data_IF_118784791714
#
_entry.id   IF_118784791714
#
_cell.length_a   1.000
_cell.length_b   1.000
_cell.length_c   1.000
_cell.angle_alpha   90.00
_cell.angle_beta   90.00
_cell.angle_gamma   90.00
#
_symmetry.space_group_name_H-M   'P 1'
#
loop_
_entity.id
_entity.type
_entity.pdbx_description
1 polymer ?
#
# COMPACT_ATOMS: atom_id res chain seq x y z
N UNK A 1 19.44 16.41 53.61
CA UNK A 1 19.92 17.62 52.13
C UNK A 1 18.32 18.33 51.53
N UNK A 2 18.07 19.09 51.90
CA UNK A 2 16.61 20.04 51.43
C UNK A 2 17.06 20.50 49.88
N UNK A 3 16.94 19.77 49.04
CA UNK A 3 17.35 20.55 47.22
C UNK A 3 16.40 21.26 47.49
N UNK A 4 16.52 22.81 47.32
CA UNK A 4 16.08 23.96 46.90
C UNK A 4 15.40 24.08 45.88
N UNK A 5 13.71 24.36 46.10
CA UNK A 5 12.85 24.37 45.06
C UNK A 5 13.26 24.53 43.89
N UNK A 6 14.22 25.77 43.68
CA UNK A 6 14.65 26.06 42.78
C UNK A 6 15.28 25.34 41.92
N UNK A 7 16.23 24.43 42.36
CA UNK A 7 16.98 23.53 42.10
C UNK A 7 16.16 22.19 41.31
N UNK A 8 15.45 21.92 42.56
CA UNK A 8 14.00 21.05 41.65
C UNK A 8 13.50 20.86 40.73
N UNK A 9 12.95 22.37 40.57
CA UNK A 9 12.72 22.61 39.14
C UNK A 9 13.49 22.72 37.98
N UNK A 10 14.40 22.98 37.97
CA UNK A 10 15.46 23.00 37.35
C UNK A 10 15.61 21.36 36.62
N UNK A 11 16.00 20.68 37.66
CA UNK A 11 16.09 19.01 37.42
C UNK A 11 15.16 18.35 36.28
N UNK A 12 13.77 18.99 36.97
CA UNK A 12 12.51 18.80 36.64
C UNK A 12 11.88 19.20 34.70
N UNK A 13 12.95 20.33 34.49
CA UNK A 13 13.00 20.46 33.27
C UNK A 13 13.58 20.29 32.36
N UNK A 14 15.24 20.31 32.98
CA UNK A 14 16.02 19.07 32.13
C UNK A 14 15.84 17.53 31.70
N UNK A 15 15.12 17.38 32.80
CA UNK A 15 14.71 15.57 32.35
C UNK A 15 13.58 15.72 31.58
N UNK A 16 12.39 16.81 31.17
CA UNK A 16 11.48 16.73 30.73
C UNK A 16 12.18 17.28 28.96
N UNK A 17 12.89 18.32 29.07
CA UNK A 17 13.86 18.70 27.72
C UNK A 17 14.39 17.21 27.41
N UNK A 18 15.10 16.81 27.90
CA UNK A 18 16.25 15.36 27.27
C UNK A 18 15.08 14.40 26.90
N UNK A 19 14.44 14.06 27.69
CA UNK A 19 13.41 12.90 26.97
C UNK A 19 12.67 13.31 26.28
N UNK A 20 12.15 14.54 25.96
CA UNK A 20 11.38 14.60 24.69
C UNK A 20 12.49 15.06 23.56
N UNK A 21 13.54 15.15 23.49
CA UNK A 21 15.10 15.09 22.60
C UNK A 21 14.88 13.79 22.12
N UNK A 22 15.16 12.43 22.77
CA UNK A 22 14.86 11.30 22.89
C UNK A 22 13.41 10.60 22.53
N UNK A 23 12.76 10.22 22.84
CA UNK A 23 11.69 10.41 22.37
C UNK A 23 11.15 10.72 21.24
N UNK A 24 11.02 11.85 21.33
CA UNK A 24 10.17 12.66 19.92
C UNK A 24 10.67 12.06 18.53
N UNK A 25 11.89 11.64 18.32
CA UNK A 25 12.88 10.82 17.15
C UNK A 25 12.23 9.43 16.83
N UNK A 26 12.28 8.84 18.35
CA UNK A 26 11.72 7.38 18.06
C UNK A 26 10.26 6.67 18.28
N UNK A 27 9.30 7.95 18.27
CA UNK A 27 8.08 8.02 17.96
C UNK A 27 7.98 8.56 16.44
N UNK A 28 8.66 9.37 15.82
CA UNK A 28 8.72 9.88 14.46
C UNK A 28 8.90 8.52 13.80
N UNK A 29 10.08 7.65 14.18
CA UNK A 29 10.48 6.82 13.26
C UNK A 29 9.10 5.68 13.13
N UNK A 30 8.45 5.71 14.35
CA UNK A 30 7.40 4.04 14.25
C UNK A 30 5.94 5.07 13.76
N UNK A 31 6.21 5.83 13.48
CA UNK A 31 5.07 6.62 12.94
C UNK A 31 5.20 7.26 11.25
N UNK A 32 6.76 7.26 10.84
CA UNK A 32 6.97 6.90 9.16
C UNK A 32 7.27 5.75 8.74
N UNK A 33 6.17 5.25 8.43
CA UNK A 33 6.21 3.73 7.59
C UNK A 33 5.56 4.79 6.44
N UNK A 34 6.80 4.54 5.26
CA UNK A 34 6.86 5.36 4.44
C UNK A 34 5.69 4.40 3.64
N UNK A 35 4.87 4.31 2.82
CA UNK A 35 3.37 3.48 2.33
C UNK A 35 4.47 2.89 1.28
N UNK A 36 3.96 1.19 1.49
CA UNK A 36 4.79 0.67 0.21
C UNK A 36 3.68 0.79 -0.79
N UNK A 37 4.04 0.05 -1.92
CA UNK A 37 3.57 0.48 -3.23
C UNK A 37 3.21 1.81 -3.77
N UNK A 38 3.42 2.77 -3.38
CA UNK A 38 3.47 4.19 -3.86
C UNK A 38 3.41 4.89 -4.92
N UNK A 39 2.34 5.41 -5.97
CA UNK A 39 2.49 5.59 -6.81
C UNK A 39 3.93 6.90 -7.67
N UNK A 40 4.42 7.10 -6.41
CA UNK A 40 5.16 8.70 -6.31
C UNK A 40 6.64 8.08 -6.01
N UNK A 41 6.57 7.12 -4.70
CA UNK A 41 8.26 6.81 -4.34
C UNK A 41 8.82 6.22 -5.73
N UNK A 42 10.25 6.35 -5.33
CA UNK A 42 11.17 5.29 -5.99
C UNK A 42 11.57 4.21 -5.45
N UNK A 43 11.35 3.61 -4.84
CA UNK A 43 12.17 2.86 -3.94
C UNK A 43 11.80 1.24 -5.07
N UNK A 44 12.28 0.15 -4.94
CA UNK A 44 12.25 -0.68 -5.56
C UNK A 44 10.71 -1.46 -5.38
N UNK A 45 9.57 -1.44 -4.31
CA UNK A 45 8.77 -2.01 -4.11
C UNK A 45 7.69 -0.77 -4.60
N UNK A 46 7.70 0.23 -4.91
CA UNK A 46 6.82 1.34 -5.65
C UNK A 46 6.44 1.25 -6.96
N UNK A 47 5.46 1.78 -7.41
CA UNK A 47 4.72 1.58 -8.46
C UNK A 47 4.92 2.75 -9.52
N UNK A 48 6.18 3.90 -8.85
CA UNK A 48 6.11 4.96 -10.16
C UNK A 48 6.44 4.66 -11.13
N UNK A 49 7.49 3.62 -11.41
CA UNK A 49 7.41 2.90 -12.98
C UNK A 49 6.25 2.34 -13.73
N UNK A 50 5.59 1.48 -13.01
CA UNK A 50 4.49 1.31 -13.44
C UNK A 50 2.98 2.21 -14.00
N UNK A 51 3.48 3.39 -13.20
CA UNK A 51 2.39 4.50 -13.50
C UNK A 51 3.04 5.51 -14.77
N UNK A 52 4.76 5.47 -14.97
CA UNK A 52 4.91 6.69 -15.73
C UNK A 52 4.93 5.60 -17.33
N UNK A 53 4.79 3.69 -17.16
CA UNK A 53 4.82 3.55 -18.40
C UNK A 53 3.21 3.06 -18.88
N UNK A 54 2.07 3.39 -18.07
CA UNK A 54 1.07 3.89 -18.38
C UNK A 54 0.86 5.42 -19.28
N UNK A 55 1.55 6.23 -18.27
CA UNK A 55 1.34 7.47 -18.67
C UNK A 55 2.08 7.51 -20.11
N UNK A 56 3.25 6.83 -20.87
CA UNK A 56 3.54 6.55 -21.69
C UNK A 56 2.76 6.14 -23.00
N UNK A 57 2.20 5.06 -22.80
CA UNK A 57 0.95 4.55 -23.13
C UNK A 57 -0.21 5.40 -23.86
N UNK A 58 -0.15 6.58 -23.18
CA UNK A 58 -1.14 7.80 -23.58
C UNK A 58 -2.10 7.22 -22.44
N UNK A 59 -2.11 7.12 -21.16
CA UNK A 59 -3.19 6.70 -20.37
C UNK A 59 -2.95 8.19 -19.27
N UNK A 60 -4.35 8.48 -18.96
CA UNK A 60 -4.54 9.36 -18.04
C UNK A 60 -4.75 8.83 -16.63
N UNK A 61 -3.99 9.12 -15.71
CA UNK A 61 -3.44 8.50 -14.43
C UNK A 61 -4.22 9.66 -13.26
N UNK A 62 -5.14 9.30 -12.57
CA UNK A 62 -5.29 9.98 -10.91
C UNK A 62 -5.01 8.69 -10.23
N UNK A 63 -3.95 9.37 -9.41
CA UNK A 63 -4.43 9.20 -7.73
C UNK A 63 -5.71 9.13 -6.76
N UNK A 64 -5.63 8.47 -6.23
CA UNK A 64 -6.83 8.93 -5.01
C UNK A 64 -6.02 8.19 -3.66
N UNK A 65 -5.80 9.74 -2.99
CA UNK A 65 -5.29 10.04 -1.51
C UNK A 65 -5.62 9.61 -0.64
N UNK A 66 -6.93 9.06 -0.52
CA UNK A 66 -8.19 9.72 0.34
C UNK A 66 -9.17 8.37 0.27
N UNK A 67 -10.08 8.64 0.77
CA UNK A 67 -11.08 6.95 0.58
C UNK A 67 -11.23 6.91 -1.07
N UNK A 68 -11.42 6.01 -1.24
CA UNK A 68 -11.78 5.18 -2.81
C UNK A 68 -13.47 6.36 -2.65
N UNK A 69 -14.37 6.24 -1.51
CA UNK A 69 -15.20 6.73 -1.84
C UNK A 69 -15.71 7.77 -3.14
N UNK A 70 -14.72 8.44 -3.13
CA UNK A 70 -14.34 9.29 -4.84
C UNK A 70 -14.82 8.75 -6.40
N UNK A 71 -14.48 7.71 -5.68
CA UNK A 71 -14.94 6.93 -7.24
C UNK A 71 -16.48 6.61 -7.33
N UNK A 72 -16.96 6.66 -6.85
CA UNK A 72 -18.88 7.12 -6.62
C UNK A 72 -19.55 8.27 -7.62
N UNK A 73 -18.15 9.30 -8.20
CA UNK A 73 -18.92 10.28 -8.96
C UNK A 73 -17.89 10.32 -10.38
N UNK A 74 -17.30 9.14 -10.76
CA UNK A 74 -16.44 8.53 -12.01
C UNK A 74 -17.60 8.48 -13.19
N UNK A 75 -17.27 9.50 -14.25
CA UNK A 75 -18.67 9.68 -15.07
C UNK A 75 -18.43 8.17 -16.08
N UNK A 76 -17.12 7.79 -16.53
CA UNK A 76 -17.52 7.01 -17.10
C UNK A 76 -16.32 5.46 -16.87
N UNK A 77 -17.04 4.41 -15.55
CA UNK A 77 -16.65 3.52 -14.90
C UNK A 77 -16.46 2.41 -15.97
N UNK A 78 -16.81 2.02 -17.44
CA UNK A 78 -16.50 1.29 -18.23
C UNK A 78 -15.64 1.81 -18.82
N UNK A 79 -14.99 2.52 -19.23
CA UNK A 79 -14.02 3.03 -19.52
C UNK A 79 -12.21 3.44 -18.54
N UNK A 80 -12.55 3.16 -17.42
CA UNK A 80 -11.48 3.39 -16.46
C UNK A 80 -11.01 2.16 -15.34
N UNK A 81 -9.85 2.35 -15.26
CA UNK A 81 -9.41 0.85 -14.39
C UNK A 81 -9.15 1.85 -13.29
N UNK A 82 -9.30 1.04 -12.54
CA UNK A 82 -9.00 1.31 -11.02
C UNK A 82 -7.79 0.11 -10.59
N UNK A 83 -6.85 0.78 -10.18
CA UNK A 83 -5.45 -0.08 -9.25
C UNK A 83 -5.69 0.28 -7.87
N UNK A 84 -5.81 -0.98 -7.08
CA UNK A 84 -5.72 -1.23 -5.76
C UNK A 84 -4.13 -1.65 -5.32
N UNK A 85 -3.51 -0.83 -5.11
CA UNK A 85 -2.43 -1.82 -4.29
C UNK A 85 -1.73 -0.99 -3.02
N UNK A 86 -1.43 -1.85 -2.11
CA UNK A 86 -0.27 -1.85 -0.97
C UNK A 86 -1.79 -1.04 0.34
N UNK A 87 -2.87 -1.68 -0.09
CA UNK A 87 -3.80 -1.45 0.98
C UNK A 87 -3.02 -1.29 2.63
N UNK A 88 -3.64 -0.32 3.46
CA UNK A 88 -2.76 -0.37 4.45
C UNK A 88 -3.33 -0.47 5.83
N UNK A 89 -4.87 -0.37 5.58
CA UNK A 89 -6.01 -0.67 6.02
C UNK A 89 -7.51 -1.09 5.88
N UNK A 90 -8.06 -1.80 6.47
CA UNK A 90 -9.29 -2.57 5.73
C UNK A 90 -10.04 -1.45 5.20
N UNK A 91 -10.85 -1.84 4.31
CA UNK A 91 -11.69 -0.78 3.60
C UNK A 91 -13.09 -1.00 4.36
N UNK A 92 -13.83 0.20 4.93
CA UNK A 92 -14.92 0.43 5.77
C UNK A 92 -16.31 -0.20 4.42
N UNK A 93 -17.57 -0.69 4.99
CA UNK A 93 -18.57 -1.21 4.31
C UNK A 93 -19.11 0.10 3.27
N UNK A 94 -18.81 1.26 3.70
CA UNK A 94 -19.34 2.13 2.45
C UNK A 94 -18.13 2.42 1.05
N UNK A 95 -16.93 2.22 1.43
CA UNK A 95 -15.75 2.24 0.50
C UNK A 95 -16.57 1.09 -0.33
N UNK A 96 -16.42 -0.22 0.11
CA UNK A 96 -16.38 -1.70 -0.64
C UNK A 96 -17.93 -1.58 -1.44
N UNK A 97 -18.75 -1.00 -0.72
CA UNK A 97 -20.35 -0.74 -1.69
C UNK A 97 -19.83 0.43 -2.92
N UNK A 98 -19.40 0.96 -2.58
CA UNK A 98 -18.64 2.03 -3.84
C UNK A 98 -17.61 1.20 -4.84
N UNK A 99 -17.15 0.66 -4.93
CA UNK A 99 -16.29 -0.29 -5.51
C UNK A 99 -16.76 -1.57 -6.07
N UNK A 100 -17.88 -1.56 -5.20
CA UNK A 100 -18.76 -2.93 -6.13
C UNK A 100 -19.60 -2.69 -7.08
N UNK A 101 -20.42 -0.95 -6.82
CA UNK A 101 -21.16 -0.53 -7.59
C UNK A 101 -20.54 0.22 -8.70
N UNK A 102 -19.41 0.24 -8.51
CA UNK A 102 -18.06 0.76 -10.04
C UNK A 102 -18.15 -0.26 -10.51
N UNK A 103 -17.78 -1.33 -10.16
CA UNK A 103 -17.88 -3.28 -11.13
C UNK A 103 -19.15 -2.88 -11.50
N UNK A 104 -20.39 -2.73 -11.23
CA UNK A 104 -21.21 -2.83 -11.42
C UNK A 104 -22.14 -2.62 -12.95
N UNK A 105 -21.02 -0.88 -12.43
CA UNK A 105 -21.10 -0.16 -13.39
C UNK A 105 -20.56 -0.40 -14.51
N UNK A 106 -19.95 -1.58 -15.14
CA UNK A 106 -18.88 -1.85 -15.98
C UNK A 106 -17.44 -1.40 -15.82
N UNK A 107 -17.27 -1.18 -14.73
CA UNK A 107 -15.97 -0.65 -14.48
C UNK A 107 -15.06 -2.11 -14.01
N UNK A 108 -13.70 -1.88 -14.23
CA UNK A 108 -12.63 -2.82 -14.49
C UNK A 108 -11.44 -2.46 -13.36
N UNK A 109 -11.41 -3.27 -11.77
CA UNK A 109 -10.47 -3.32 -10.97
C UNK A 109 -9.04 -4.49 -11.12
N UNK A 110 -7.95 -3.67 -10.68
CA UNK A 110 -6.90 -4.64 -10.52
C UNK A 110 -6.48 -4.43 -9.04
N UNK A 111 -6.30 -5.37 -8.55
CA UNK A 111 -5.70 -5.97 -7.03
C UNK A 111 -4.77 -6.35 -7.07
N UNK A 112 -3.49 -5.85 -6.28
CA UNK A 112 -2.26 -6.25 -6.20
C UNK A 112 -2.05 -5.93 -4.79
N UNK A 113 -1.83 -6.79 -4.01
CA UNK A 113 -1.28 -7.15 -2.58
C UNK A 113 -0.48 -8.54 -1.88
N UNK A 114 -0.31 -8.39 -0.85
CA UNK A 114 0.40 -9.98 -0.98
C UNK A 114 -0.05 -9.84 0.98
N UNK A 115 0.63 -8.61 1.77
CA UNK A 115 0.52 -8.58 3.11
C UNK A 115 -0.28 -7.15 3.77
N UNK A 116 -1.04 -7.36 2.86
CA UNK A 116 -1.73 -6.20 3.08
C UNK A 116 -3.50 -6.38 3.50
N UNK A 117 -4.34 -5.29 3.36
CA UNK A 117 -5.83 -5.21 3.55
C UNK A 117 -6.67 -5.63 2.37
N UNK A 118 -5.54 -6.47 1.19
CA UNK A 118 -6.30 -6.47 0.00
C UNK A 118 -7.34 -7.79 0.07
N UNK A 119 -7.44 -8.64 1.10
CA UNK A 119 -8.70 -9.30 1.22
C UNK A 119 -9.96 -8.59 1.58
N UNK A 120 -10.12 -7.54 2.29
CA UNK A 120 -11.21 -7.09 2.30
C UNK A 120 -12.21 -6.56 0.94
N UNK A 121 -11.53 -6.52 -0.36
CA UNK A 121 -11.80 -6.86 -1.71
C UNK A 121 -11.69 -7.83 -2.15
N UNK A 122 -11.02 -8.47 -2.16
CA UNK A 122 -11.32 -10.25 -2.97
C UNK A 122 -11.88 -11.20 -2.39
N UNK A 123 -12.33 -11.24 -1.24
CA UNK A 123 -12.90 -12.35 -0.56
C UNK A 123 -14.47 -12.05 -1.04
N UNK A 124 -14.79 -10.69 -1.21
CA UNK A 124 -16.08 -10.57 -2.40
C UNK A 124 -16.49 -11.45 -3.64
N UNK A 125 -15.07 -11.46 -4.13
CA UNK A 125 -15.03 -12.16 -5.58
C UNK A 125 -14.70 -13.87 -5.27
N UNK A 126 -14.65 -14.01 -4.17
CA UNK A 126 -13.84 -15.72 -3.57
C UNK A 126 -12.35 -15.95 -4.02
N UNK A 127 -11.82 -15.00 -4.02
CA UNK A 127 -10.75 -15.26 -4.08
C UNK A 127 -10.02 -14.52 -2.65
N UNK A 128 -8.75 -14.97 -2.66
CA UNK A 128 -8.03 -14.55 -1.18
C UNK A 128 -6.03 -14.87 -1.56
N UNK A 129 -5.56 -13.66 -1.25
CA UNK A 129 -4.18 -13.49 -0.92
C UNK A 129 -3.77 -14.77 0.63
N UNK A 130 -3.09 -14.71 -0.08
CA UNK A 130 -2.69 -15.69 1.22
C UNK A 130 -1.49 -15.25 2.04
N UNK A 131 -1.32 -14.52 1.97
CA UNK A 131 -0.35 -13.44 2.89
C UNK A 131 1.01 -14.41 3.95
N UNK A 132 1.68 -15.58 2.72
CA UNK A 132 2.26 -15.98 3.11
C UNK A 132 3.78 -15.84 1.89
N UNK A 133 4.54 -15.90 2.31
CA UNK A 133 6.09 -15.92 1.52
C UNK A 133 6.22 -17.06 0.76
N UNK A 134 6.17 -16.86 -0.33
CA UNK A 134 6.32 -18.05 -1.36
C UNK A 134 8.11 -18.92 -1.68
N UNK A 135 8.00 -20.26 -1.57
CA UNK A 135 9.01 -20.54 -1.45
C UNK A 135 9.31 -21.95 -2.84
N UNK A 136 10.14 -21.80 -3.50
CA UNK A 136 10.65 -22.32 -4.58
C UNK A 136 11.51 -22.89 -4.65
N UNK A 137 12.19 -23.81 -5.49
CA UNK A 137 13.36 -24.41 -5.73
C UNK A 137 13.81 -23.90 -7.20
N UNK A 138 12.84 -23.25 -7.78
CA UNK A 138 13.16 -22.36 -8.78
C UNK A 138 13.24 -21.40 -8.38
N UNK A 139 14.08 -20.24 -8.36
CA UNK A 139 14.38 -19.11 -7.89
C UNK A 139 15.34 -18.53 -8.80
N UNK A 140 15.61 -17.44 -8.98
CA UNK A 140 17.14 -16.24 -9.89
C UNK A 140 17.63 -15.38 -8.39
N UNK A 141 18.93 -16.02 -7.83
CA UNK A 141 19.86 -15.50 -7.10
C UNK A 141 19.61 -15.51 -5.68
N UNK A 142 18.36 -15.37 -5.07
CA UNK A 142 17.57 -15.26 -3.90
C UNK A 142 16.38 -15.89 -3.58
N UNK A 143 16.05 -17.04 -3.01
CA UNK A 143 15.14 -17.95 -2.34
C UNK A 143 13.97 -16.89 -2.66
N UNK A 144 13.67 -16.06 -2.26
CA UNK A 144 12.87 -14.93 -2.67
C UNK A 144 12.03 -14.56 -3.75
N UNK A 145 12.99 -15.02 -4.68
CA UNK A 145 12.61 -14.39 -6.56
C UNK A 145 12.83 -15.27 -6.98
N UNK A 146 11.23 -15.96 -6.90
CA UNK A 146 11.01 -17.28 -7.68
C UNK A 146 10.49 -17.05 -9.29
N UNK A 147 11.20 -17.82 -10.05
CA UNK A 147 10.64 -17.95 -11.27
C UNK A 147 9.27 -18.75 -11.38
N UNK A 148 8.53 -17.85 -11.93
CA UNK A 148 6.64 -18.19 -12.38
C UNK A 148 6.60 -18.26 -13.42
N UNK A 149 6.05 -20.14 -14.14
CA UNK A 149 5.46 -19.66 -16.07
C UNK A 149 4.11 -20.04 -15.80
N UNK A 150 3.59 -19.00 -16.93
CA UNK A 150 2.10 -18.61 -16.50
C UNK A 150 1.76 -18.78 -18.34
N UNK A 151 0.69 -19.22 -18.29
CA UNK A 151 0.07 -18.68 -19.87
C UNK A 151 -0.70 -18.38 -19.94
N UNK A 152 -1.04 -17.53 -20.90
CA UNK A 152 -2.02 -16.09 -21.27
C UNK A 152 -2.40 -16.56 -22.29
N UNK A 153 -3.86 -16.38 -23.23
CA UNK A 153 -3.74 -16.04 -24.58
C UNK A 153 -3.08 -17.31 -25.70
N UNK A 154 -2.71 -18.16 -24.60
CA UNK A 154 -1.62 -19.22 -25.63
C UNK A 154 -0.18 -18.87 -25.72
N UNK A 155 0.17 -17.63 -25.31
CA UNK A 155 1.37 -17.46 -24.90
C UNK A 155 1.99 -17.68 -23.42
N UNK A 156 3.28 -18.48 -23.35
CA UNK A 156 4.05 -18.57 -22.01
C UNK A 156 4.75 -16.89 -21.48
N UNK A 157 4.85 -17.05 -20.22
CA UNK A 157 5.51 -15.65 -19.72
C UNK A 157 5.74 -16.54 -18.61
N UNK A 158 7.37 -16.20 -18.45
CA UNK A 158 7.77 -16.32 -17.21
C UNK A 158 7.87 -15.05 -15.96
N UNK A 159 7.60 -14.80 -15.11
CA UNK A 159 7.51 -13.88 -13.79
C UNK A 159 8.33 -14.14 -13.04
N UNK A 160 8.73 -13.04 -12.69
CA UNK A 160 10.00 -12.80 -11.30
C UNK A 160 9.13 -12.41 -10.52
N UNK A 161 9.04 -13.20 -9.19
CA UNK A 161 8.03 -13.02 -8.05
C UNK A 161 9.01 -12.47 -6.85
#
# INVERSE_FOLDING_TARGET
>A
MRISNRAGLAILLVTVLVSSTVLFPLLQRTVSREPQLSAYGDDWNDLSRFRNALETEGYNITSVLSSPAVIADLEHPSQTLVVVAGTESPYSGLEVEVLVAYLEAGGRMLVMGDFDYSNTLAELFTVRFAGHRLWDQNYVGNVSMLRVDGYANGQEYTLLL
#
